data_IF_610290603886
#
_entry.id   IF_610290603886
#
_cell.length_a   1.000
_cell.length_b   1.000
_cell.length_c   1.000
_cell.angle_alpha   90.00
_cell.angle_beta   90.00
_cell.angle_gamma   90.00
#
_symmetry.space_group_name_H-M   'P 1'
#
loop_
_entity.id
_entity.type
_entity.pdbx_description
1 polymer ?
#
# COMPACT_ATOMS: atom_id res chain seq x y z
N UNK A 1 9.89 -34.27 4.47
CA UNK A 1 9.31 -33.32 4.18
C UNK A 1 9.39 -31.66 5.02
N UNK A 2 10.11 -30.84 3.63
CA UNK A 2 10.17 -29.49 3.96
C UNK A 2 10.54 -28.82 2.50
N UNK A 3 9.84 -29.68 1.18
CA UNK A 3 10.27 -28.86 0.27
C UNK A 3 9.22 -27.23 -0.11
N UNK A 4 8.19 -27.54 0.74
CA UNK A 4 7.10 -26.18 0.08
C UNK A 4 7.56 -25.00 0.60
N UNK A 5 8.33 -24.82 1.69
CA UNK A 5 8.99 -23.57 2.30
C UNK A 5 9.85 -22.61 0.95
N UNK A 6 10.88 -23.86 0.56
CA UNK A 6 12.31 -22.85 -0.39
C UNK A 6 11.64 -22.46 -1.68
N UNK A 7 9.78 -22.91 -2.36
CA UNK A 7 9.23 -22.14 -3.34
C UNK A 7 9.11 -21.06 -3.51
N UNK A 8 8.27 -20.90 -2.23
CA UNK A 8 7.87 -19.23 -2.04
C UNK A 8 8.78 -18.50 -1.49
N UNK A 9 9.67 -18.71 -0.86
CA UNK A 9 11.00 -17.58 -0.54
C UNK A 9 11.89 -17.50 -1.97
N UNK A 10 12.27 -18.96 -2.51
CA UNK A 10 12.81 -18.56 -4.03
C UNK A 10 12.22 -17.64 -5.08
N UNK A 11 11.05 -17.89 -5.31
CA UNK A 11 10.02 -17.08 -6.09
C UNK A 11 9.98 -15.17 -5.62
N UNK A 12 10.47 -14.61 -4.25
CA UNK A 12 9.75 -13.95 -3.71
C UNK A 12 11.68 -13.05 -3.99
N UNK A 13 12.59 -14.01 -3.56
CA UNK A 13 14.40 -13.18 -3.04
C UNK A 13 14.72 -12.72 -4.23
N UNK A 14 14.17 -13.13 -5.84
CA UNK A 14 14.56 -13.03 -7.31
C UNK A 14 14.60 -11.72 -8.15
N UNK A 15 13.12 -11.22 -7.92
CA UNK A 15 12.59 -9.81 -8.18
C UNK A 15 13.52 -8.91 -7.41
N UNK A 16 13.29 -8.58 -6.09
CA UNK A 16 13.95 -8.12 -5.19
C UNK A 16 15.71 -7.80 -5.46
N UNK A 17 16.21 -9.01 -5.61
CA UNK A 17 17.42 -9.55 -5.97
C UNK A 17 17.91 -8.83 -7.32
N UNK A 18 17.07 -8.69 -8.22
CA UNK A 18 17.39 -8.01 -9.52
C UNK A 18 16.90 -6.21 -9.14
N UNK A 19 15.99 -6.05 -8.66
CA UNK A 19 16.16 -4.20 -8.06
C UNK A 19 17.47 -4.18 -7.75
N UNK A 20 18.20 -4.94 -6.74
CA UNK A 20 19.39 -4.50 -6.41
C UNK A 20 20.58 -4.51 -7.60
N UNK A 21 20.15 -5.54 -8.08
CA UNK A 21 21.54 -5.66 -8.93
C UNK A 21 21.43 -4.37 -9.64
N UNK A 22 20.15 -4.39 -10.45
CA UNK A 22 20.23 -2.81 -11.29
C UNK A 22 20.72 -1.74 -11.07
N UNK A 23 20.29 -1.60 -9.33
CA UNK A 23 20.98 -0.24 -8.77
C UNK A 23 22.42 -0.53 -8.42
N UNK A 24 22.97 -1.53 -8.35
CA UNK A 24 24.73 -1.89 -8.46
C UNK A 24 25.28 -1.73 -9.64
N UNK A 25 24.51 -2.17 -10.74
CA UNK A 25 25.22 -2.11 -12.13
C UNK A 25 25.21 -0.49 -12.55
N UNK A 26 23.76 -0.09 -12.40
CA UNK A 26 23.98 1.44 -12.82
C UNK A 26 24.28 2.57 -12.27
N UNK A 27 24.23 2.43 -10.76
CA UNK A 27 25.29 3.11 -9.84
C UNK A 27 27.03 2.75 -10.20
N UNK A 28 27.56 1.87 -10.46
CA UNK A 28 28.45 1.46 -10.83
C UNK A 28 29.17 1.99 -12.19
N UNK A 29 28.37 1.81 -12.89
CA UNK A 29 28.42 2.47 -14.63
C UNK A 29 28.15 3.72 -14.23
N UNK A 30 27.74 5.20 -13.80
CA UNK A 30 27.62 6.50 -13.49
C UNK A 30 28.58 6.60 -12.65
N UNK A 31 29.26 6.26 -11.60
CA UNK A 31 30.42 6.55 -11.08
C UNK A 31 31.31 6.43 -11.62
N UNK A 32 31.96 5.30 -12.40
CA UNK A 32 32.91 4.84 -13.44
C UNK A 32 33.19 6.15 -14.29
N UNK A 33 31.53 6.48 -14.97
CA UNK A 33 31.68 7.68 -15.89
C UNK A 33 32.25 8.94 -15.40
N UNK A 34 31.84 8.98 -14.09
CA UNK A 34 32.11 10.69 -13.19
C UNK A 34 33.58 10.88 -13.11
N UNK A 35 34.34 9.45 -12.74
CA UNK A 35 35.27 9.34 -12.11
C UNK A 35 36.59 9.48 -13.58
N UNK A 36 35.89 9.24 -14.55
CA UNK A 36 36.37 9.28 -16.55
C UNK A 36 36.49 10.35 -17.01
N UNK A 37 35.40 11.36 -16.42
CA UNK A 37 35.08 12.67 -16.97
C UNK A 37 34.82 13.61 -15.81
N UNK A 38 36.06 14.07 -14.89
CA UNK A 38 35.79 15.11 -13.75
C UNK A 38 36.00 16.55 -14.46
N UNK A 39 34.29 16.83 -14.24
CA UNK A 39 33.74 18.02 -14.32
C UNK A 39 34.50 18.83 -12.85
N UNK A 40 33.95 20.34 -13.04
CA UNK A 40 34.47 21.53 -12.24
C UNK A 40 33.81 20.77 -10.59
N UNK A 41 34.95 20.61 -9.70
CA UNK A 41 34.58 20.30 -8.21
C UNK A 41 33.49 20.59 -7.87
N UNK A 42 32.60 21.51 -7.72
CA UNK A 42 31.36 21.56 -6.95
C UNK A 42 30.26 20.70 -7.94
N UNK A 43 30.26 20.88 -9.37
CA UNK A 43 29.34 19.87 -10.11
C UNK A 43 29.22 18.78 -10.06
N UNK A 44 30.65 18.10 -9.88
CA UNK A 44 31.67 16.43 -10.22
C UNK A 44 31.00 15.93 -8.18
N UNK A 45 30.88 16.87 -7.71
CA UNK A 45 30.21 16.55 -5.91
C UNK A 45 28.84 16.64 -5.66
N UNK A 46 28.57 17.37 -6.83
CA UNK A 46 26.52 17.01 -6.51
C UNK A 46 26.83 16.13 -7.39
N UNK A 47 26.79 15.90 -8.93
CA UNK A 47 26.57 14.74 -9.56
C UNK A 47 27.06 12.99 -8.73
N UNK A 48 28.03 13.27 -8.20
CA UNK A 48 28.44 11.94 -7.55
C UNK A 48 27.50 12.29 -6.50
N UNK A 49 26.45 12.43 -5.39
CA UNK A 49 26.00 12.99 -4.16
C UNK A 49 24.83 11.92 -4.78
N UNK A 50 24.12 13.05 -6.11
CA UNK A 50 22.82 12.36 -6.57
C UNK A 50 22.77 11.11 -6.82
N UNK A 51 23.49 10.64 -7.66
CA UNK A 51 24.21 9.06 -8.56
C UNK A 51 24.02 8.09 -7.24
N UNK A 52 25.09 8.77 -5.80
CA UNK A 52 24.99 7.77 -5.06
C UNK A 52 23.89 7.60 -3.74
N UNK A 53 23.06 8.70 -4.12
CA UNK A 53 21.64 8.85 -2.72
C UNK A 53 20.67 8.19 -3.67
N UNK A 54 20.42 8.18 -4.82
CA UNK A 54 19.37 7.55 -5.85
C UNK A 54 20.07 5.88 -5.73
N UNK A 55 21.09 5.59 -6.54
CA UNK A 55 21.81 4.08 -6.26
C UNK A 55 21.52 3.56 -4.75
N UNK A 56 21.90 4.48 -3.47
CA UNK A 56 21.63 3.38 -2.44
C UNK A 56 20.46 3.77 -1.99
N UNK A 57 19.24 4.57 -2.51
CA UNK A 57 17.50 4.66 -2.45
C UNK A 57 17.15 2.98 -2.77
N UNK A 58 17.60 3.36 -4.15
CA UNK A 58 17.14 2.04 -4.94
C UNK A 58 17.52 0.63 -4.13
N UNK A 59 18.84 0.52 -4.27
CA UNK A 59 19.12 -0.76 -3.59
C UNK A 59 18.43 -1.07 -2.22
N UNK A 60 18.30 -0.13 -1.51
CA UNK A 60 17.47 0.40 0.10
C UNK A 60 16.43 -0.61 -0.17
N UNK A 61 15.44 0.14 -1.18
CA UNK A 61 13.99 -0.31 -1.33
C UNK A 61 14.24 -1.76 -2.05
N UNK A 62 15.17 -1.98 -2.92
CA UNK A 62 15.49 -3.53 -3.27
C UNK A 62 15.21 -4.62 -2.13
N UNK A 63 16.67 -3.85 -1.07
CA UNK A 63 16.21 -4.75 0.06
C UNK A 63 15.21 -4.58 1.38
N UNK A 64 14.42 -3.36 1.36
CA UNK A 64 12.83 -3.47 2.12
C UNK A 64 12.40 -4.40 1.52
N UNK A 65 12.46 -4.52 -0.31
CA UNK A 65 11.36 -5.60 -0.82
C UNK A 65 11.81 -7.02 -0.62
N UNK A 66 12.90 -7.65 -0.12
CA UNK A 66 13.69 -9.16 0.13
C UNK A 66 13.00 -8.95 1.88
N UNK A 67 12.93 -7.95 2.60
CA UNK A 67 12.94 -8.34 4.03
C UNK A 67 11.41 -8.21 4.22
N UNK A 68 10.31 -7.74 2.94
CA UNK A 68 8.80 -7.23 3.33
C UNK A 68 8.06 -8.86 3.24
N UNK A 69 6.87 -8.33 3.86
CA UNK A 69 6.14 -9.80 3.88
C UNK A 69 5.12 -9.98 2.78
N UNK A 70 5.26 -8.79 1.86
CA UNK A 70 4.33 -9.11 0.37
C UNK A 70 4.82 -10.14 -0.27
N UNK A 71 3.06 -10.56 -0.89
CA UNK A 71 3.12 -12.19 -1.91
C UNK A 71 4.16 -11.64 -3.09
N UNK A 72 4.56 -12.86 -3.55
CA UNK A 72 5.84 -12.71 -4.56
C UNK A 72 5.00 -11.97 -5.69
N UNK A 73 4.05 -12.43 -6.00
CA UNK A 73 2.98 -11.69 -7.37
C UNK A 73 2.99 -10.34 -7.13
N UNK A 74 2.95 -9.57 -5.98
CA UNK A 74 2.87 -8.06 -5.51
C UNK A 74 4.99 -7.89 -6.05
N UNK A 75 5.68 -8.50 -5.38
CA UNK A 75 6.80 -8.01 -5.78
C UNK A 75 7.42 -7.91 -7.26
N UNK A 76 6.55 -9.08 -7.90
CA UNK A 76 6.97 -9.05 -9.35
C UNK A 76 6.40 -8.04 -10.24
N UNK A 77 5.01 -7.69 -9.63
CA UNK A 77 4.33 -6.17 -9.90
C UNK A 77 5.91 -4.71 -9.97
N UNK A 78 6.06 -4.93 -8.64
CA UNK A 78 7.35 -3.55 -8.30
C UNK A 78 8.01 -3.62 -9.20
N UNK A 79 8.34 -5.05 -9.73
CA UNK A 79 9.87 -5.43 -10.51
C UNK A 79 9.41 -4.89 -11.93
N UNK A 80 8.07 -5.46 -12.62
CA UNK A 80 7.63 -4.75 -13.71
C UNK A 80 7.38 -3.22 -13.70
N UNK A 81 6.78 -2.52 -13.01
CA UNK A 81 7.02 -1.14 -12.64
C UNK A 81 8.81 -0.32 -12.74
N UNK A 82 8.95 -0.99 -12.21
CA UNK A 82 10.74 -0.55 -11.74
C UNK A 82 11.46 -1.08 -13.56
N UNK A 83 11.45 -1.67 -14.48
CA UNK A 83 11.90 -2.24 -15.65
C UNK A 83 11.14 -0.89 -16.67
N UNK A 84 9.47 -0.94 -16.44
CA UNK A 84 9.12 0.02 -17.51
C UNK A 84 9.31 1.76 -17.02
N UNK A 85 9.66 2.05 -15.64
CA UNK A 85 10.18 3.38 -15.34
C UNK A 85 11.98 3.41 -15.95
N UNK A 86 12.63 2.89 -15.79
CA UNK A 86 14.01 2.66 -16.76
C UNK A 86 13.42 2.23 -18.03
N UNK A 87 12.72 1.60 -19.04
CA UNK A 87 12.52 1.89 -20.13
C UNK A 87 11.86 2.72 -20.93
N UNK A 88 10.92 3.55 -20.10
CA UNK A 88 10.49 5.04 -20.39
C UNK A 88 11.60 6.29 -20.32
N UNK A 89 12.23 5.92 -19.48
CA UNK A 89 13.89 6.93 -19.13
C UNK A 89 14.37 7.03 -19.93
N UNK A 90 14.84 5.69 -20.98
CA UNK A 90 15.77 5.33 -22.22
C UNK A 90 15.18 5.57 -23.35
N UNK A 91 13.77 5.64 -23.24
CA UNK A 91 13.06 6.42 -24.32
C UNK A 91 12.85 7.64 -24.77
N UNK A 92 12.84 8.40 -23.57
CA UNK A 92 13.11 9.76 -23.19
C UNK A 92 14.43 9.95 -24.09
N UNK A 93 15.55 9.44 -23.16
CA UNK A 93 17.07 9.79 -23.30
C UNK A 93 17.36 9.53 -25.03
N UNK A 94 16.89 8.47 -25.48
CA UNK A 94 17.02 8.34 -27.11
C UNK A 94 16.43 9.64 -28.05
N UNK A 95 15.16 10.01 -27.59
CA UNK A 95 15.01 10.65 -27.84
C UNK A 95 15.52 12.53 -28.43
N UNK A 96 15.69 12.44 -26.72
CA UNK A 96 16.41 13.49 -26.54
C UNK A 96 17.66 13.63 -27.30
N UNK A 97 18.73 12.72 -27.64
CA UNK A 97 19.61 12.04 -28.00
C UNK A 97 19.50 12.12 -29.49
N UNK A 98 18.43 11.66 -30.12
CA UNK A 98 17.82 12.18 -31.76
C UNK A 98 17.77 13.40 -32.01
N UNK A 99 16.81 14.03 -30.98
CA UNK A 99 16.57 15.40 -31.29
C UNK A 99 17.77 16.69 -31.62
N UNK A 100 18.73 15.97 -30.73
CA UNK A 100 19.95 17.03 -30.55
C UNK A 100 20.79 16.74 -31.44
N UNK A 101 20.51 15.28 -32.31
CA UNK A 101 21.90 14.81 -33.56
C UNK A 101 20.98 14.98 -34.57
N UNK A 102 19.79 15.52 -35.11
CA UNK A 102 19.25 16.35 -35.97
C UNK A 102 19.65 17.60 -35.89
N UNK A 103 20.00 18.23 -34.77
CA UNK A 103 19.76 19.91 -34.84
C UNK A 103 21.64 20.17 -34.49
N UNK A 104 22.28 19.55 -34.80
CA UNK A 104 23.90 19.66 -34.60
C UNK A 104 23.91 19.87 -33.59
N UNK A 105 23.64 20.23 -32.23
CA UNK A 105 23.64 20.64 -31.13
C UNK A 105 24.93 19.98 -30.58
N UNK A 106 25.58 20.47 -29.15
CA UNK A 106 27.07 19.87 -28.49
C UNK A 106 25.40 18.45 -28.05
N UNK A 107 26.66 17.37 -28.30
CA UNK A 107 25.44 16.34 -27.44
C UNK A 107 26.10 15.85 -26.03
N UNK A 108 25.41 15.88 -25.35
CA UNK A 108 26.09 15.62 -23.82
C UNK A 108 26.26 14.39 -23.83
N UNK A 109 27.26 13.87 -23.48
CA UNK A 109 27.80 12.69 -23.50
C UNK A 109 26.70 11.28 -23.31
N UNK A 110 26.73 10.72 -24.37
CA UNK A 110 25.48 10.30 -24.54
C UNK A 110 25.30 8.92 -23.04
N UNK A 111 26.22 8.40 -23.31
CA UNK A 111 26.57 7.14 -22.04
C UNK A 111 25.90 7.67 -20.73
N UNK A 112 26.51 9.16 -20.18
CA UNK A 112 26.18 9.47 -18.95
C UNK A 112 24.49 10.25 -19.07
N UNK A 113 24.34 10.72 -19.78
CA UNK A 113 22.54 10.87 -20.24
C UNK A 113 21.76 9.32 -20.04
N UNK A 114 21.85 8.43 -20.40
CA UNK A 114 21.33 7.34 -20.51
C UNK A 114 21.33 6.54 -18.97
N UNK A 115 22.72 6.42 -18.34
CA UNK A 115 22.78 5.77 -17.54
C UNK A 115 21.98 6.26 -16.48
N UNK A 116 22.00 7.96 -16.25
CA UNK A 116 21.55 8.96 -15.46
C UNK A 116 19.65 8.53 -15.51
N UNK A 117 19.61 9.21 -16.60
CA UNK A 117 18.23 8.63 -17.44
C UNK A 117 17.47 7.36 -16.37
N UNK A 118 18.15 6.07 -16.86
CA UNK A 118 18.04 4.69 -16.41
C UNK A 118 17.94 4.75 -15.04
N UNK A 119 19.28 5.27 -14.48
CA UNK A 119 19.14 5.17 -12.57
C UNK A 119 17.90 6.39 -12.09
N UNK A 120 17.46 7.23 -12.47
CA UNK A 120 16.50 7.86 -12.10
C UNK A 120 14.98 7.44 -12.81
N UNK A 121 14.79 6.90 -13.81
CA UNK A 121 13.43 5.63 -14.03
C UNK A 121 13.41 4.98 -13.68
N UNK A 122 14.31 4.11 -12.79
CA UNK A 122 14.19 2.95 -12.52
C UNK A 122 14.10 3.56 -10.62
N UNK A 123 14.51 4.29 -10.33
CA UNK A 123 13.97 5.17 -8.91
C UNK A 123 12.48 5.38 -9.04
N UNK A 124 12.00 5.76 -10.22
CA UNK A 124 10.93 6.28 -9.90
C UNK A 124 10.03 5.03 -10.29
N UNK A 125 10.21 4.09 -11.08
CA UNK A 125 9.09 3.17 -11.39
C UNK A 125 9.05 2.23 -9.87
N UNK A 126 10.59 2.25 -9.05
CA UNK A 126 10.36 1.69 -8.43
C UNK A 126 9.41 2.39 -7.18
N UNK A 127 9.61 4.16 -6.87
CA UNK A 127 8.28 4.12 -6.17
C UNK A 127 7.45 4.21 -6.27
N UNK A 128 6.83 4.52 -7.33
CA UNK A 128 5.93 4.10 -8.21
C UNK A 128 4.97 2.94 -8.00
N UNK A 129 6.27 1.80 -8.06
CA UNK A 129 5.23 0.28 -7.93
C UNK A 129 5.35 0.02 -6.51
N UNK A 130 5.97 0.25 -5.44
CA UNK A 130 5.87 0.49 -4.19
C UNK A 130 4.45 1.03 -3.80
N UNK A 131 4.41 2.51 -3.93
CA UNK A 131 3.53 3.24 -3.85
C UNK A 131 2.18 2.71 -4.14
N UNK A 132 2.10 1.88 -5.59
CA UNK A 132 0.75 1.20 -5.60
C UNK A 132 0.62 0.21 -5.26
N UNK A 133 1.31 -0.55 -4.25
CA UNK A 133 1.87 -1.88 -3.85
C UNK A 133 0.81 -1.83 -2.46
N UNK A 134 1.38 -0.40 -1.85
CA UNK A 134 0.65 -0.07 -0.58
C UNK A 134 -0.55 0.58 -0.91
N UNK A 135 -1.60 0.57 -1.73
CA UNK A 135 -2.70 1.10 -2.16
C UNK A 135 -3.42 -0.34 -2.78
N UNK A 136 -2.80 -1.05 -2.97
CA UNK A 136 -3.86 -2.39 -3.66
C UNK A 136 -3.61 -3.43 -2.57
N UNK A 137 -2.79 -3.29 -1.53
CA UNK A 137 -3.02 -4.86 -0.41
C UNK A 137 -3.95 -4.18 0.80
N UNK A 138 -5.26 -4.60 0.51
CA UNK A 138 -6.38 -4.42 1.66
C UNK A 138 -5.88 -4.92 2.88
N UNK A 139 -5.99 -3.67 3.61
CA UNK A 139 -6.70 -3.57 4.78
C UNK A 139 -4.65 -3.65 5.61
N UNK A 140 -4.80 -2.94 6.64
CA UNK A 140 -4.96 -1.58 7.93
C UNK A 140 -3.82 -0.50 8.06
N UNK A 141 -3.80 0.52 7.08
CA UNK A 141 -3.00 1.97 7.63
C UNK A 141 -3.79 2.45 8.37
N UNK A 142 -4.51 1.86 9.43
CA UNK A 142 -5.12 2.37 10.98
C UNK A 142 -4.14 1.46 11.99
N UNK A 143 -3.73 0.08 11.61
CA UNK A 143 -2.69 -0.24 12.75
C UNK A 143 -1.02 0.21 12.46
N UNK A 144 -0.79 1.22 11.64
CA UNK A 144 0.53 1.61 11.88
C UNK A 144 0.98 2.57 12.30
N UNK A 145 -0.14 3.93 12.56
CA UNK A 145 0.26 5.29 12.11
C UNK A 145 -0.68 5.64 13.51
N UNK A 146 -1.50 4.82 14.01
CA UNK A 146 -2.57 5.45 14.82
C UNK A 146 -2.15 5.89 16.54
N UNK A 147 -2.37 6.17 17.37
CA UNK A 147 -2.08 6.18 18.55
C UNK A 147 -2.32 5.31 19.27
N UNK A 148 -1.16 4.86 20.15
CA UNK A 148 -1.47 2.99 20.66
C UNK A 148 -2.66 3.36 21.53
N UNK A 149 -3.52 3.75 21.97
CA UNK A 149 -4.86 3.81 22.15
C UNK A 149 -5.70 3.49 21.26
N UNK A 150 -5.93 3.71 19.84
CA UNK A 150 -6.49 3.30 18.69
C UNK A 150 -5.83 1.74 18.26
N UNK A 151 -4.77 1.74 18.49
CA UNK A 151 -4.36 0.18 18.49
C UNK A 151 -5.09 -1.05 19.55
N UNK A 152 -5.34 -0.69 20.83
CA UNK A 152 -5.99 -1.14 21.69
C UNK A 152 -7.07 -0.97 21.45
N UNK A 153 -7.60 -0.14 21.21
CA UNK A 153 -9.28 -0.02 20.40
C UNK A 153 -9.46 -1.13 19.65
N UNK A 154 -8.64 -1.18 18.34
CA UNK A 154 -9.21 -2.42 17.12
C UNK A 154 -8.58 -3.58 17.63
N UNK A 155 -7.81 -3.58 18.57
CA UNK A 155 -7.56 -5.18 19.48
C UNK A 155 -8.53 -5.41 20.49
N UNK A 156 -9.41 -4.15 20.99
CA UNK A 156 -10.35 -4.35 21.50
C UNK A 156 -11.55 -4.87 21.06
N UNK A 157 -12.09 -4.24 19.65
CA UNK A 157 -12.97 -4.47 18.82
C UNK A 157 -12.25 -5.74 18.28
N UNK A 158 -11.51 -6.49 18.02
CA UNK A 158 -11.28 -7.35 17.41
C UNK A 158 -11.43 -9.23 18.74
N UNK A 159 -11.03 -8.23 19.72
CA UNK A 159 -11.48 -9.38 20.74
C UNK A 159 -12.44 -9.35 20.88
N UNK A 160 -13.55 -8.61 21.07
CA UNK A 160 -14.94 -8.39 21.05
C UNK A 160 -15.61 -8.99 19.93
N UNK A 161 -15.25 -9.19 18.53
CA UNK A 161 -15.76 -10.48 17.66
C UNK A 161 -15.39 -11.23 17.36
N UNK A 162 -15.03 -12.08 18.87
CA UNK A 162 -14.59 -13.31 19.06
C UNK A 162 -15.07 -14.42 18.11
N UNK A 163 -14.25 -15.03 17.44
CA UNK A 163 -14.23 -15.89 16.31
C UNK A 163 -13.26 -16.83 15.78
N UNK A 164 -13.61 -17.62 14.74
CA UNK A 164 -12.47 -18.49 13.99
C UNK A 164 -11.56 -17.28 12.49
N UNK A 165 -10.76 -17.44 12.53
CA UNK A 165 -9.58 -16.33 11.97
C UNK A 165 -10.66 -15.98 10.78
N UNK A 166 -11.75 -16.94 9.78
CA UNK A 166 -12.10 -16.88 8.96
C UNK A 166 -13.26 -15.62 9.22
N UNK A 167 -13.97 -16.05 9.91
CA UNK A 167 -15.37 -15.04 10.07
C UNK A 167 -14.61 -13.94 11.01
N UNK A 168 -13.63 -13.72 11.29
CA UNK A 168 -13.19 -12.22 11.50
C UNK A 168 -12.88 -11.29 10.82
N UNK A 169 -12.17 -11.78 9.64
CA UNK A 169 -12.11 -11.35 8.14
C UNK A 169 -13.61 -11.02 7.31
N UNK A 170 -14.23 -12.00 7.76
CA UNK A 170 -14.87 -11.92 7.23
C UNK A 170 -16.23 -10.70 7.59
N UNK A 171 -16.49 -11.05 8.81
CA UNK A 171 -16.81 -9.31 9.55
C UNK A 171 -16.43 -8.13 9.22
N UNK A 172 -15.14 -8.60 9.03
CA UNK A 172 -14.18 -6.92 8.98
C UNK A 172 -14.45 -6.45 7.68
N UNK A 173 -14.65 -7.27 6.45
CA UNK A 173 -15.05 -7.46 5.30
C UNK A 173 -16.31 -6.25 5.40
N UNK A 174 -17.67 -7.03 6.09
CA UNK A 174 -18.85 -6.09 5.52
C UNK A 174 -18.47 -4.83 6.97
N UNK A 175 -17.82 -4.61 7.67
CA UNK A 175 -17.92 -2.95 8.34
C UNK A 175 -17.20 -2.31 7.14
N UNK A 176 -16.64 -2.93 6.15
CA UNK A 176 -15.53 -1.63 5.69
C UNK A 176 -16.38 -1.60 4.56
N UNK A 177 -17.04 -2.72 3.85
CA UNK A 177 -18.36 -2.13 2.53
C UNK A 177 -19.41 -1.64 3.35
N UNK A 178 -19.91 -1.58 4.50
CA UNK A 178 -21.34 -0.78 5.21
C UNK A 178 -20.39 0.72 5.50
N UNK A 179 -18.90 0.75 5.80
CA UNK A 179 -18.04 1.79 5.90
C UNK A 179 -17.90 3.45 5.09
N UNK A 180 -17.96 2.04 4.06
CA UNK A 180 -17.57 2.92 2.78
C UNK A 180 -19.22 3.40 1.79
N UNK A 181 -19.67 2.75 1.96
CA UNK A 181 -21.13 3.82 1.47
C UNK A 181 -21.18 4.84 1.90
N UNK A 182 -21.62 5.69 1.11
CA UNK A 182 -21.39 7.16 1.62
C UNK A 182 -22.72 7.41 1.79
N UNK A 183 -24.37 6.93 1.64
CA UNK A 183 -25.34 6.97 2.16
C UNK A 183 -25.95 6.65 3.50
N UNK A 184 -24.61 6.38 4.47
CA UNK A 184 -24.76 6.32 5.74
C UNK A 184 -26.21 4.79 6.02
N UNK A 185 -27.34 4.62 4.77
CA UNK A 185 -28.23 3.64 4.79
C UNK A 185 -27.90 2.53 3.29
N UNK A 186 -27.51 1.71 3.87
CA UNK A 186 -27.36 0.60 2.39
C UNK A 186 -28.90 -0.48 2.53
N UNK A 187 -29.67 -0.54 1.33
CA UNK A 187 -30.60 -1.75 1.15
C UNK A 187 -29.73 -2.71 1.01
N UNK A 188 -30.07 -3.76 2.24
CA UNK A 188 -29.74 -4.95 2.48
C UNK A 188 -29.89 -6.10 1.08
N UNK A 189 -30.26 -5.62 0.09
CA UNK A 189 -30.16 -6.45 -1.14
C UNK A 189 -29.40 -5.96 -2.19
N UNK A 190 -28.50 -4.54 -2.10
CA UNK A 190 -27.79 -4.09 -2.78
C UNK A 190 -26.22 -4.46 -1.78
N UNK A 191 -26.24 -4.59 -0.43
CA UNK A 191 -25.12 -4.82 0.01
C UNK A 191 -24.94 -6.54 -0.01
N UNK A 192 -25.96 -7.28 -0.29
CA UNK A 192 -25.49 -8.80 -0.32
C UNK A 192 -24.86 -9.09 -1.91
N UNK A 193 -25.71 -8.21 -2.45
CA UNK A 193 -24.87 -8.46 -4.46
C UNK A 193 -23.34 -7.77 -4.33
N UNK A 194 -23.45 -7.12 -3.39
CA UNK A 194 -21.77 -5.79 -3.50
C UNK A 194 -21.11 -7.21 -2.67
N UNK A 195 -21.26 -7.53 -1.92
CA UNK A 195 -20.79 -8.47 -0.93
C UNK A 195 -20.16 -9.80 -2.16
N UNK A 196 -20.87 -10.61 -2.76
CA UNK A 196 -21.17 -11.34 -3.46
C UNK A 196 -20.14 -11.44 -4.92
N UNK A 197 -19.99 -9.58 -5.30
CA UNK A 197 -19.36 -9.24 -6.63
C UNK A 197 -17.51 -9.62 -6.45
N UNK A 198 -17.75 -9.20 -4.97
CA UNK A 198 -15.90 -8.85 -4.68
C UNK A 198 -15.10 -9.69 -5.15
N UNK A 199 -14.87 -10.06 -5.92
CA UNK A 199 -14.09 -11.29 -6.36
C UNK A 199 -12.68 -11.82 -5.51
N UNK A 200 -12.55 -11.14 -4.78
CA UNK A 200 -10.89 -10.83 -4.03
C UNK A 200 -11.70 -11.67 -2.48
N UNK A 201 -12.92 -11.73 -1.87
CA UNK A 201 -13.09 -11.57 -0.83
C UNK A 201 -13.66 -12.98 0.00
N UNK A 202 -13.72 -13.07 1.27
CA UNK A 202 -14.26 -13.93 1.66
C UNK A 202 -15.49 -15.03 1.81
N UNK A 203 -16.33 -14.11 1.38
CA UNK A 203 -17.53 -14.28 0.75
C UNK A 203 -17.65 -15.49 -0.33
N UNK A 204 -18.83 -16.04 -0.33
CA UNK A 204 -19.22 -16.98 -1.60
C UNK A 204 -19.67 -16.18 -2.75
N UNK A 205 -19.53 -16.43 -4.00
CA UNK A 205 -20.20 -16.38 -5.47
C UNK A 205 -21.15 -16.24 -5.36
N UNK A 206 -21.96 -16.85 -5.02
CA UNK A 206 -23.66 -16.87 -4.77
C UNK A 206 -24.15 -16.11 -3.35
N UNK A 207 -25.32 -15.43 -4.40
CA UNK A 207 -26.18 -14.16 -3.21
C UNK A 207 -26.71 -14.76 -2.20
N UNK A 208 -27.66 -15.98 -2.41
CA UNK A 208 -28.04 -17.14 -1.33
C UNK A 208 -27.13 -17.14 -0.39
N UNK A 209 -25.83 -17.68 -0.61
CA UNK A 209 -24.81 -18.31 0.33
C UNK A 209 -24.33 -17.50 1.41
N UNK A 210 -24.38 -16.18 0.71
CA UNK A 210 -24.23 -14.71 1.10
C UNK A 210 -24.84 -14.51 2.33
N UNK A 211 -26.35 -14.38 1.74
CA UNK A 211 -27.02 -13.99 2.55
C UNK A 211 -27.20 -14.95 3.52
N UNK A 212 -27.38 -16.37 3.24
CA UNK A 212 -27.72 -17.33 4.67
C UNK A 212 -26.20 -16.97 5.68
N UNK A 213 -25.11 -16.77 5.46
CA UNK A 213 -24.61 -16.62 6.03
C UNK A 213 -23.82 -15.02 6.89
N UNK A 214 -24.94 -14.12 6.22
CA UNK A 214 -24.78 -12.93 6.83
C UNK A 214 -25.80 -12.84 8.35
N UNK A 215 -26.93 -13.54 8.13
CA UNK A 215 -27.99 -13.48 8.31
C UNK A 215 -27.60 -14.03 9.82
N UNK A 216 -27.35 -15.59 9.56
CA UNK A 216 -26.91 -16.68 9.98
C UNK A 216 -25.82 -16.66 11.28
N UNK A 217 -24.65 -16.26 10.52
CA UNK A 217 -23.35 -16.16 11.46
C UNK A 217 -22.86 -14.46 11.67
N UNK A 218 -23.04 -13.57 11.41
CA UNK A 218 -22.46 -12.29 10.94
C UNK A 218 -23.55 -11.39 11.80
N UNK A 219 -24.85 -11.04 10.90
CA UNK A 219 -25.23 -10.05 11.38
C UNK A 219 -25.99 -10.21 13.12
N UNK A 220 -26.23 -11.15 13.65
CA UNK A 220 -26.82 -11.46 14.71
C UNK A 220 -25.37 -10.92 15.66
N UNK A 221 -24.15 -11.57 15.40
CA UNK A 221 -23.15 -11.15 16.32
C UNK A 221 -22.36 -9.60 16.21
N UNK A 222 -22.98 -8.87 14.93
CA UNK A 222 -22.79 -7.53 15.25
C UNK A 222 -23.75 -6.47 15.84
N UNK A 223 -24.85 -7.18 15.74
CA UNK A 223 -25.86 -6.46 16.34
C UNK A 223 -26.14 -6.97 17.73
N UNK A 224 -25.11 -7.55 17.99
CA UNK A 224 -25.04 -7.90 19.44
C UNK A 224 -24.47 -7.02 20.60
N UNK A 225 -22.97 -6.24 18.82
CA UNK A 225 -22.23 -5.73 19.48
C UNK A 225 -22.04 -4.15 19.32
N UNK A 226 -23.58 -3.52 19.22
CA UNK A 226 -24.14 -2.52 18.58
C UNK A 226 -22.87 -1.60 17.17
N UNK A 227 -22.71 -2.31 16.21
CA UNK A 227 -21.87 -2.09 15.70
C UNK A 227 -22.79 -1.66 14.42
N UNK A 228 -23.64 -2.55 14.20
CA UNK A 228 -24.88 -2.30 12.96
C UNK A 228 -25.96 -2.16 13.52
N UNK A 229 -27.08 -1.21 12.60
CA UNK A 229 -28.55 -1.46 13.19
C UNK A 229 -29.48 -1.38 11.52
N UNK A 230 -30.16 -2.52 11.94
CA UNK A 230 -31.25 -2.87 10.98
C UNK A 230 -32.55 -2.52 10.95
N UNK A 231 -32.48 -1.60 9.95
CA UNK A 231 -34.12 -0.74 10.23
C UNK A 231 -35.19 -2.12 8.98
N UNK A 232 -35.96 -2.77 10.11
CA UNK A 232 -36.49 -3.84 9.43
C UNK A 232 -37.56 -3.19 8.37
N UNK A 233 -38.06 -1.77 9.00
CA UNK A 233 -39.19 -0.93 7.84
C UNK A 233 -38.73 -0.43 6.20
N UNK A 234 -37.39 -0.48 6.39
CA UNK A 234 -36.36 -0.27 5.06
C UNK A 234 -35.79 -1.19 4.52
N UNK A 235 -36.01 -1.90 5.58
CA UNK A 235 -34.98 -3.01 4.76
C UNK A 235 -33.67 -2.86 4.86
N UNK A 236 -32.95 -1.74 4.75
CA UNK A 236 -32.00 -1.46 5.32
C UNK A 236 -30.48 -1.50 6.49
N UNK A 237 -29.88 -2.08 6.22
CA UNK A 237 -28.25 -1.90 6.84
C UNK A 237 -27.80 -0.28 7.09
N UNK A 238 -27.43 0.05 8.69
CA UNK A 238 -26.58 1.10 8.78
C UNK A 238 -25.45 0.70 9.57
N UNK A 239 -24.28 1.16 9.58
CA UNK A 239 -23.19 1.14 10.63
C UNK A 239 -23.05 2.24 11.25
N UNK A 240 -23.48 1.30 12.45
CA UNK A 240 -23.45 2.66 13.90
C UNK A 240 -22.40 2.62 14.71
N UNK A 241 -21.02 3.77 13.91
CA UNK A 241 -20.02 4.24 14.65
C UNK A 241 -19.94 4.82 15.84
N UNK A 242 -21.36 5.36 16.22
CA UNK A 242 -21.28 6.74 17.44
C UNK A 242 -21.25 6.61 19.19
N UNK A 243 -20.87 5.23 19.12
CA UNK A 243 -20.78 5.05 20.34
C UNK A 243 -19.00 4.81 21.03
N UNK A 244 -18.52 4.22 19.75
CA UNK A 244 -17.18 4.35 20.20
C UNK A 244 -16.39 5.75 20.45
N UNK A 245 -16.80 6.46 19.82
CA UNK A 245 -16.31 8.08 20.13
C UNK A 245 -16.99 8.84 21.93
N UNK A 246 -17.86 8.46 21.68
CA UNK A 246 -18.74 9.19 22.78
C UNK A 246 -18.35 9.01 24.69
N UNK A 247 -17.24 8.06 24.74
CA UNK A 247 -16.40 8.28 26.21
C UNK A 247 -15.90 9.55 26.57
N UNK A 248 -15.96 10.13 25.28
CA UNK A 248 -14.56 11.84 25.64
C UNK A 248 -16.08 12.43 26.25
N UNK A 249 -17.00 12.73 26.34
CA UNK A 249 -18.12 13.78 26.99
C UNK A 249 -18.78 13.42 28.29
N UNK A 250 -18.29 12.60 29.05
CA UNK A 250 -19.12 12.70 30.52
C UNK A 250 -17.16 12.83 31.53
N UNK A 251 -17.62 14.07 31.94
CA UNK A 251 -17.39 14.08 33.66
C UNK A 251 -16.12 15.50 33.84
N UNK A 252 -16.29 16.40 33.35
CA UNK A 252 -15.43 17.77 33.98
C UNK A 252 -16.14 18.05 34.66
N UNK A 253 -15.75 18.09 36.82
CA UNK A 253 -16.61 18.35 37.53
C UNK A 253 -16.41 20.49 37.34
N UNK A 254 -17.63 20.35 37.54
CA UNK A 254 -17.47 22.11 37.28
C UNK A 254 -17.45 22.62 38.70
N UNK A 255 -16.79 23.55 38.52
CA UNK A 255 -15.55 24.30 40.01
C UNK A 255 -16.59 24.89 40.65
N UNK A 256 -16.71 24.79 42.06
CA UNK A 256 -17.33 25.43 43.18
C UNK A 256 -17.54 26.78 42.86
N UNK A 257 -18.55 27.48 42.53
CA UNK A 257 -18.84 29.37 42.63
C UNK A 257 -18.37 29.65 44.24
N UNK A 258 -17.44 30.64 44.03
CA UNK A 258 -16.72 30.96 44.84
C UNK A 258 -17.96 32.33 45.31
N UNK A 259 -18.90 31.87 46.51
CA UNK A 259 -19.42 33.13 46.71
C UNK A 259 -18.63 34.81 47.48
N UNK A 260 -18.53 35.58 46.43
CA UNK A 260 -18.50 36.70 46.77
C UNK A 260 -19.08 37.32 47.90
N UNK A 261 -19.01 37.87 48.84
CA UNK A 261 -19.02 38.49 49.97
C UNK A 261 -18.37 39.82 49.66
#
# INVERSE_FOLDING_TARGET
MSTIGSYSRTKRTLPAAFVMLMAGILGAAAIEYLITHPDPLVWWRLEFLIIGTLSAGIAYGGYRLFDSAYEPEAVWGVLAWTILGAGTAAAVGGSVYFHQQLNSAAVAAPAFLFEFLLLTGTGVGLAFGVTRLRSTTPIPRLLTEGDPEDMDRLCAVASLVGGDSDALRQRWEILQCLSSTATQETPMAAFIIELSKQSHTCFPDDENAVKDLLYEDHLPVLLEQDMVTIDDELGTVQFTAHDLIGLSSQDSPQPPLAATE
#
